data_IF_122886048893
#
_entry.id   IF_122886048893
#
_cell.length_a   1.000
_cell.length_b   1.000
_cell.length_c   1.000
_cell.angle_alpha   90.00
_cell.angle_beta   90.00
_cell.angle_gamma   90.00
#
_symmetry.space_group_name_H-M   'P 1'
#
loop_
_entity.id
_entity.type
_entity.pdbx_description
1 polymer ?
#
# COMPACT_ATOMS: atom_id res chain seq x y z
N UNK A 1 20.86 -7.73 -45.81
CA UNK A 1 19.69 -8.27 -46.04
C UNK A 1 19.83 -9.16 -44.46
N UNK A 2 20.23 -10.50 -44.63
CA UNK A 2 20.39 -11.64 -44.00
C UNK A 2 21.36 -11.17 -42.28
N UNK A 3 21.59 -10.52 -42.26
CA UNK A 3 22.41 -9.10 -40.77
C UNK A 3 21.05 -8.66 -40.01
N UNK A 4 20.19 -7.60 -41.00
CA UNK A 4 18.93 -7.04 -40.23
C UNK A 4 18.11 -7.91 -39.87
N UNK A 5 17.80 -9.29 -41.00
CA UNK A 5 16.97 -10.35 -40.15
C UNK A 5 17.30 -10.52 -38.64
N UNK A 6 18.10 -11.14 -38.22
CA UNK A 6 19.21 -12.03 -37.64
C UNK A 6 18.90 -10.54 -36.19
N UNK A 7 19.14 -9.55 -36.71
CA UNK A 7 18.74 -8.84 -35.84
C UNK A 7 17.11 -8.21 -35.42
N UNK A 8 16.32 -8.45 -36.24
CA UNK A 8 15.02 -8.08 -36.09
C UNK A 8 14.94 -9.48 -35.03
N UNK A 9 14.97 -10.88 -35.60
CA UNK A 9 14.58 -12.15 -34.84
C UNK A 9 15.53 -11.89 -33.12
N UNK A 10 16.48 -11.56 -33.25
CA UNK A 10 16.86 -11.20 -31.85
C UNK A 10 16.22 -9.99 -30.59
N UNK A 11 16.08 -8.59 -31.37
CA UNK A 11 14.96 -8.15 -30.94
C UNK A 11 13.49 -8.50 -30.84
N UNK A 12 13.02 -9.63 -31.45
CA UNK A 12 11.38 -10.30 -30.98
C UNK A 12 11.95 -11.57 -29.92
N UNK A 13 12.99 -11.87 -30.39
CA UNK A 13 13.26 -13.22 -29.02
C UNK A 13 13.23 -12.20 -28.03
N UNK A 14 13.99 -10.93 -27.61
CA UNK A 14 14.29 -10.29 -26.27
C UNK A 14 12.62 -9.86 -25.91
N UNK A 15 11.92 -8.96 -26.35
CA UNK A 15 10.48 -8.92 -26.50
C UNK A 15 10.23 -9.45 -26.09
N UNK A 16 10.57 -11.08 -26.48
CA UNK A 16 8.94 -11.92 -26.16
C UNK A 16 9.50 -12.33 -24.47
N UNK A 17 11.07 -12.92 -24.51
CA UNK A 17 11.22 -13.04 -23.12
C UNK A 17 11.25 -11.89 -22.28
N UNK A 18 11.60 -10.54 -22.26
CA UNK A 18 10.96 -9.75 -21.62
C UNK A 18 9.46 -9.49 -21.33
N UNK A 19 8.52 -10.13 -22.36
CA UNK A 19 7.06 -10.01 -22.04
C UNK A 19 6.92 -10.93 -20.99
N UNK A 20 7.48 -12.21 -20.90
CA UNK A 20 7.46 -13.05 -20.12
C UNK A 20 7.97 -13.41 -18.59
N UNK A 21 8.74 -12.26 -18.71
CA UNK A 21 9.82 -12.49 -17.39
C UNK A 21 8.59 -10.91 -16.71
N UNK A 22 8.17 -10.26 -17.12
CA UNK A 22 7.25 -9.05 -17.21
C UNK A 22 5.98 -9.33 -16.72
N UNK A 23 5.66 -10.76 -16.48
CA UNK A 23 4.65 -11.16 -16.38
C UNK A 23 4.21 -11.49 -14.38
N UNK A 24 5.70 -11.74 -14.16
CA UNK A 24 5.97 -12.01 -13.03
C UNK A 24 5.71 -10.86 -12.05
N UNK A 25 5.27 -10.15 -11.63
CA UNK A 25 5.51 -9.10 -10.66
C UNK A 25 5.50 -9.23 -9.28
N UNK A 26 6.54 -9.76 -9.11
CA UNK A 26 7.21 -10.16 -7.45
C UNK A 26 6.40 -9.31 -6.53
N UNK A 27 6.77 -7.84 -6.59
CA UNK A 27 5.70 -6.52 -5.08
C UNK A 27 4.31 -7.44 -5.41
N UNK A 28 3.85 -7.36 -6.37
CA UNK A 28 2.44 -7.45 -6.32
C UNK A 28 2.00 -9.00 -6.15
N UNK A 29 2.75 -9.85 -6.27
CA UNK A 29 2.42 -11.19 -6.28
C UNK A 29 2.88 -11.47 -4.52
N UNK A 30 3.00 -10.94 -3.91
CA UNK A 30 3.59 -10.92 -2.52
C UNK A 30 2.89 -9.93 -1.74
N UNK A 31 1.85 -8.80 -1.86
CA UNK A 31 0.93 -7.95 -1.48
C UNK A 31 -0.65 -8.23 -2.49
N UNK A 32 -0.94 -9.22 -2.44
CA UNK A 32 -2.12 -9.44 -2.66
C UNK A 32 -3.45 -8.89 -1.83
N UNK A 33 -3.81 -7.62 -2.79
CA UNK A 33 -5.10 -7.06 -2.05
C UNK A 33 -5.98 -7.64 -2.30
N UNK A 34 -7.41 -8.01 -1.85
CA UNK A 34 -8.75 -8.01 -2.30
C UNK A 34 -9.68 -7.82 -0.98
N UNK A 35 -10.99 -7.93 -1.46
CA UNK A 35 -12.01 -8.10 -0.19
C UNK A 35 -12.80 -9.24 -0.32
N UNK A 36 -13.06 -9.60 1.05
CA UNK A 36 -13.95 -10.68 1.47
C UNK A 36 -14.84 -10.02 2.21
N UNK A 37 -16.33 -10.31 1.67
CA UNK A 37 -17.66 -9.56 2.19
C UNK A 37 -17.43 -7.74 2.58
N UNK A 38 -17.42 -7.44 3.70
CA UNK A 38 -17.08 -5.77 3.46
C UNK A 38 -15.72 -5.48 4.09
N UNK A 39 -14.97 -6.83 4.09
CA UNK A 39 -13.42 -6.19 4.66
C UNK A 39 -12.56 -6.51 3.90
N UNK A 40 -12.01 -5.40 3.48
CA UNK A 40 -9.79 -5.32 2.86
C UNK A 40 -9.66 -6.21 3.22
N UNK A 41 -8.89 -7.15 2.17
CA UNK A 41 -8.10 -8.13 2.50
C UNK A 41 -6.58 -7.85 2.13
N UNK A 42 -5.69 -8.20 2.76
CA UNK A 42 -3.92 -8.15 2.04
C UNK A 42 -3.25 -9.58 2.56
N UNK A 43 -3.39 -10.13 1.11
CA UNK A 43 -2.80 -11.17 1.98
C UNK A 43 -3.58 -12.43 2.26
N UNK A 44 -4.85 -12.38 2.23
CA UNK A 44 -6.12 -13.06 2.72
C UNK A 44 -6.50 -12.64 4.60
N UNK A 45 -5.23 -11.58 4.62
CA UNK A 45 -5.76 -11.06 6.17
C UNK A 45 -6.28 -10.32 6.44
N UNK A 46 -7.84 -10.08 7.07
CA UNK A 46 -8.83 -9.01 6.90
C UNK A 46 -8.21 -8.47 7.89
N UNK A 47 -8.47 -6.88 7.38
CA UNK A 47 -8.38 -5.67 7.79
C UNK A 47 -9.63 -4.92 8.67
N UNK A 48 -10.33 -4.97 9.83
CA UNK A 48 -11.10 -4.05 10.36
C UNK A 48 -11.68 -5.44 11.31
N UNK A 49 -13.02 -4.79 11.83
CA UNK A 49 -13.74 -5.35 12.90
C UNK A 49 -15.21 -4.69 12.26
N UNK A 50 -16.28 -5.85 12.73
CA UNK A 50 -16.97 -5.62 12.18
C UNK A 50 -18.09 -6.14 13.51
N UNK A 51 -19.53 -5.13 14.01
CA UNK A 51 -20.33 -5.99 15.07
C UNK A 51 -20.72 -7.25 14.62
N UNK A 52 -20.13 -8.23 15.75
CA UNK A 52 -20.67 -9.97 15.41
C UNK A 52 -20.08 -10.66 14.77
N UNK A 53 -18.85 -9.89 14.24
CA UNK A 53 -17.44 -10.58 13.19
C UNK A 53 -16.28 -9.89 13.66
N UNK A 54 -15.90 -10.48 14.85
CA UNK A 54 -14.53 -10.03 15.60
C UNK A 54 -13.66 -10.91 14.89
N UNK A 55 -12.83 -10.26 13.92
CA UNK A 55 -11.13 -10.31 13.48
C UNK A 55 -10.08 -9.89 14.87
N UNK A 56 -9.57 -11.16 14.89
CA UNK A 56 -8.30 -11.19 15.88
C UNK A 56 -7.46 -9.98 15.46
N UNK A 57 -6.79 -9.20 16.51
CA UNK A 57 -5.74 -8.55 17.00
C UNK A 57 -4.84 -8.92 15.94
N UNK A 58 -4.32 -10.38 16.43
CA UNK A 58 -2.76 -10.61 15.53
C UNK A 58 -3.14 -10.60 14.25
N UNK A 59 -4.86 -11.03 13.39
CA UNK A 59 -4.81 -10.84 12.32
C UNK A 59 -4.82 -9.47 11.73
N UNK A 60 -5.47 -8.73 12.09
CA UNK A 60 -5.69 -6.71 12.07
C UNK A 60 -3.69 -6.89 11.88
N UNK A 61 -2.96 -6.84 12.73
CA UNK A 61 -1.48 -5.91 13.35
C UNK A 61 -0.46 -7.02 12.12
N UNK A 62 -1.33 -8.37 11.58
CA UNK A 62 -0.05 -8.91 10.26
C UNK A 62 -0.75 -7.80 9.24
N UNK A 63 -1.97 -7.85 8.82
CA UNK A 63 -2.09 -7.13 7.80
C UNK A 63 -1.45 -5.37 8.01
N UNK A 64 -1.82 -4.63 9.28
CA UNK A 64 -0.85 -3.30 9.13
C UNK A 64 0.13 -2.91 8.80
N UNK A 65 1.34 -4.19 9.33
CA UNK A 65 2.57 -4.95 9.48
C UNK A 65 2.72 -4.80 7.32
N UNK A 66 1.71 -5.93 6.99
CA UNK A 66 1.89 -6.06 5.24
C UNK A 66 1.80 -4.67 4.66
N UNK A 67 0.93 -3.67 5.33
CA UNK A 67 0.47 -2.45 4.66
C UNK A 67 1.53 -1.79 4.75
N UNK A 68 2.44 -1.36 5.34
CA UNK A 68 3.66 -0.61 6.02
C UNK A 68 4.91 -1.12 5.45
N UNK A 69 4.74 -2.19 5.05
CA UNK A 69 5.77 -3.32 4.53
C UNK A 69 5.52 -2.47 2.82
N UNK A 70 4.63 -3.03 2.37
CA UNK A 70 3.99 -2.42 0.65
C UNK A 70 4.29 -1.25 0.64
N UNK A 71 3.52 0.37 1.35
CA UNK A 71 4.08 1.56 1.28
C UNK A 71 6.13 1.54 1.40
N UNK A 72 6.23 0.80 2.31
CA UNK A 72 8.24 1.34 2.40
C UNK A 72 8.93 0.55 0.80
N UNK A 73 8.16 -0.40 0.90
CA UNK A 73 8.63 -0.99 -0.74
C UNK A 73 8.40 -0.18 -1.93
N UNK A 74 7.50 0.11 -2.30
CA UNK A 74 6.75 0.86 -3.22
C UNK A 74 7.73 1.97 -3.09
N UNK A 75 7.60 2.87 -2.29
CA UNK A 75 8.52 4.05 -1.72
C UNK A 75 9.86 3.93 -2.29
N UNK A 76 10.64 3.26 -1.58
CA UNK A 76 12.00 2.77 -2.11
C UNK A 76 11.98 2.23 -3.85
N UNK A 77 11.19 1.53 -4.54
CA UNK A 77 11.51 1.15 -5.96
C UNK A 77 11.04 2.45 -6.78
N UNK A 78 10.22 3.17 -6.36
CA UNK A 78 9.53 4.41 -7.20
C UNK A 78 10.50 5.50 -7.13
N UNK A 79 11.47 5.91 -5.63
CA UNK A 79 12.36 7.11 -4.87
C UNK A 79 11.32 7.77 -4.58
N UNK A 80 9.94 7.59 -4.69
CA UNK A 80 9.06 8.83 -3.67
C UNK A 80 10.05 8.87 -2.42
N UNK A 81 9.71 9.81 -1.49
CA UNK A 81 10.19 10.09 -0.15
C UNK A 81 8.85 10.70 0.52
N UNK A 82 8.52 10.12 1.71
CA UNK A 82 7.90 10.60 2.65
C UNK A 82 7.77 12.10 3.14
N UNK A 83 6.71 12.64 3.64
CA UNK A 83 7.59 14.47 3.50
C UNK A 83 7.54 14.57 5.03
N UNK A 84 7.02 13.97 5.97
CA UNK A 84 6.61 13.83 7.69
C UNK A 84 6.73 12.92 8.14
N UNK A 85 6.24 11.57 8.48
CA UNK A 85 6.32 10.63 8.71
C UNK A 85 6.93 9.60 7.81
N UNK A 86 7.52 8.48 8.79
CA UNK A 86 8.10 7.46 8.36
C UNK A 86 7.63 5.86 8.82
N UNK A 87 7.86 5.21 7.78
CA UNK A 87 7.05 3.83 8.57
C UNK A 87 8.23 2.69 8.77
N UNK A 88 8.34 1.92 10.03
CA UNK A 88 9.16 0.86 9.99
C UNK A 88 8.48 -0.40 10.47
N UNK A 89 8.61 -0.80 9.14
CA UNK A 89 8.05 -2.49 9.25
C UNK A 89 8.54 -3.89 10.06
N UNK A 90 7.85 -4.15 10.70
CA UNK A 90 8.55 -4.99 11.82
C UNK A 90 7.49 -6.04 12.02
N UNK A 91 6.66 -7.01 11.03
CA UNK A 91 6.18 -7.69 11.00
C UNK A 91 4.52 -6.82 11.61
N UNK A 92 3.94 -8.07 12.50
CA UNK A 92 2.55 -7.79 13.43
C UNK A 92 3.29 -6.42 14.57
N UNK A 93 4.04 -6.03 14.38
CA UNK A 93 4.76 -5.02 15.64
C UNK A 93 5.36 -4.13 14.87
N UNK A 94 4.89 -3.38 13.69
CA UNK A 94 5.24 -2.38 13.00
C UNK A 94 5.09 -0.86 13.81
N UNK A 95 5.72 -0.47 13.57
CA UNK A 95 5.86 1.30 14.25
C UNK A 95 5.70 2.29 12.79
N UNK A 96 5.33 3.94 13.73
CA UNK A 96 5.67 4.41 12.72
C UNK A 96 5.87 6.06 13.60
N UNK A 97 7.04 6.85 12.33
CA UNK A 97 7.78 8.03 13.44
C UNK A 97 7.37 8.90 12.64
N UNK A 98 7.93 10.34 13.11
CA UNK A 98 7.68 11.26 12.57
C UNK A 98 9.36 11.56 12.15
N UNK A 99 9.67 12.08 10.96
CA UNK A 99 10.73 12.77 10.91
C UNK A 99 11.45 13.33 11.31
N UNK A 100 10.92 14.47 11.63
CA UNK A 100 11.80 15.26 12.93
C UNK A 100 12.24 14.95 14.64
N UNK A 101 11.24 13.52 14.82
CA UNK A 101 11.17 12.80 16.36
C UNK A 101 11.22 11.52 16.10
N UNK A 102 12.54 10.90 15.75
CA UNK A 102 12.78 9.65 15.49
C UNK A 102 12.70 8.72 16.32
N UNK A 103 13.19 9.19 17.69
CA UNK A 103 12.61 8.64 18.60
C UNK A 103 11.36 8.26 19.40
N UNK A 104 10.25 8.98 19.01
CA UNK A 104 8.99 8.64 19.45
C UNK A 104 8.19 7.66 17.84
N UNK A 105 8.12 6.79 18.70
CA UNK A 105 7.77 5.65 17.78
C UNK A 105 6.15 5.29 18.30
N UNK A 106 5.58 5.66 17.41
CA UNK A 106 3.80 5.28 17.39
C UNK A 106 3.61 3.79 16.82
N UNK A 107 2.65 3.15 17.23
CA UNK A 107 2.34 1.72 17.26
C UNK A 107 1.54 1.32 15.85
N UNK A 108 1.72 0.55 15.25
CA UNK A 108 0.54 0.47 14.07
C UNK A 108 0.02 -1.25 14.32
N UNK A 109 -0.08 -1.50 15.87
CA UNK A 109 -0.67 -2.83 16.35
C UNK A 109 -1.47 -2.39 17.60
N UNK A 110 -2.35 -2.73 17.45
CA UNK A 110 -3.65 -2.82 18.97
C UNK A 110 -2.97 -3.83 19.21
N UNK A 111 -4.17 -3.68 20.60
CA UNK A 111 -4.51 -4.77 21.75
C UNK A 111 -5.91 -4.98 21.90
N UNK A 112 -6.14 -6.49 22.01
CA UNK A 112 -7.52 -6.41 22.22
C UNK A 112 -7.93 -6.90 23.51
N UNK A 113 -7.07 -5.93 24.41
CA UNK A 113 -7.39 -5.99 26.09
C UNK A 113 -8.55 -4.76 25.65
N UNK A 114 -9.56 -4.82 26.20
CA UNK A 114 -10.48 -3.77 26.11
C UNK A 114 -10.26 -2.76 27.45
N UNK A 115 -10.01 -3.20 28.51
CA UNK A 115 -9.24 -2.04 29.85
C UNK A 115 -8.00 -1.63 29.77
N UNK A 116 -7.03 -1.85 29.22
CA UNK A 116 -6.29 -1.05 29.07
C UNK A 116 -5.61 -0.69 27.49
N UNK A 117 -6.50 -1.01 26.04
CA UNK A 117 -6.36 -0.53 25.16
C UNK A 117 -7.39 0.59 25.30
N UNK A 118 -8.57 0.84 25.77
CA UNK A 118 -9.17 2.37 26.24
C UNK A 118 -8.62 3.65 27.09
N UNK A 119 -7.51 3.37 27.30
CA UNK A 119 -6.92 4.02 28.36
C UNK A 119 -5.67 4.81 27.71
N UNK A 120 -4.93 4.07 27.36
CA UNK A 120 -3.15 4.15 27.39
C UNK A 120 -2.75 3.82 25.68
N UNK A 121 -3.57 2.71 24.94
CA UNK A 121 -3.07 2.23 23.95
C UNK A 121 -4.02 2.64 23.14
N UNK A 122 -5.03 3.16 22.55
CA UNK A 122 -5.51 3.89 22.16
C UNK A 122 -5.09 5.11 20.86
N UNK A 123 -4.54 5.78 21.83
CA UNK A 123 -4.06 7.03 21.62
C UNK A 123 -2.91 6.72 20.58
N UNK A 124 -1.68 6.31 20.86
CA UNK A 124 -0.64 5.32 20.05
C UNK A 124 -0.96 5.04 18.63
N UNK A 125 -2.05 4.05 18.58
CA UNK A 125 -2.13 3.26 17.49
C UNK A 125 -3.33 4.15 16.57
N UNK A 126 -3.90 5.39 16.85
CA UNK A 126 -4.85 5.69 16.53
C UNK A 126 -3.49 6.75 15.89
N UNK A 127 -2.85 7.36 16.58
CA UNK A 127 -1.56 8.55 15.95
C UNK A 127 -0.85 7.46 14.69
N UNK A 128 -0.43 6.32 15.18
CA UNK A 128 0.31 5.75 14.50
C UNK A 128 -0.79 5.40 12.83
N UNK A 129 -1.39 5.32 13.06
CA UNK A 129 -2.72 4.87 10.97
C UNK A 129 -2.79 6.24 10.97
N UNK A 130 -2.75 7.66 11.54
CA UNK A 130 -2.88 8.78 10.63
C UNK A 130 -1.31 8.88 10.05
N UNK A 131 -0.21 8.46 10.58
CA UNK A 131 0.87 8.54 10.24
C UNK A 131 1.05 7.12 8.79
N UNK A 132 0.55 6.23 9.21
CA UNK A 132 0.70 5.76 8.10
C UNK A 132 -0.68 6.15 6.61
N UNK A 133 -1.46 6.79 7.15
CA UNK A 133 -2.10 7.24 6.17
C UNK A 133 -1.35 8.55 5.38
N UNK A 134 -0.65 9.43 5.99
CA UNK A 134 -0.17 10.51 5.88
C UNK A 134 1.00 9.88 4.92
N UNK A 135 1.61 8.72 5.01
CA UNK A 135 2.85 7.89 4.21
C UNK A 135 2.09 7.39 2.81
N UNK A 136 0.89 6.98 2.83
CA UNK A 136 0.16 6.54 1.96
C UNK A 136 -0.81 7.84 0.96
N UNK A 137 -0.41 8.83 1.71
CA UNK A 137 -1.39 10.31 0.79
C UNK A 137 0.09 10.76 0.40
N UNK A 138 1.48 10.65 0.13
CA UNK A 138 2.42 11.07 -0.26
C UNK A 138 2.41 10.39 -1.09
N UNK A 139 2.93 8.94 -1.20
CA UNK A 139 2.96 7.74 -2.21
C UNK A 139 1.63 7.71 -3.12
N UNK A 140 0.17 8.50 -3.21
CA UNK A 140 -0.68 8.26 -4.34
C UNK A 140 -0.75 9.65 -4.86
N UNK A 141 0.00 10.60 -3.99
CA UNK A 141 0.36 11.87 -4.48
C UNK A 141 1.25 12.03 -5.60
N UNK A 142 2.35 11.39 -5.21
CA UNK A 142 3.79 11.10 -6.11
C UNK A 142 3.35 10.30 -7.12
N UNK A 143 2.41 9.25 -7.51
CA UNK A 143 2.24 8.83 -8.29
C UNK A 143 1.02 9.28 -9.16
N UNK A 144 0.25 10.04 -8.44
CA UNK A 144 -0.72 11.15 -9.35
C UNK A 144 -0.35 12.06 -10.03
N UNK A 145 0.70 12.80 -9.58
CA UNK A 145 2.10 13.16 -10.11
C UNK A 145 2.49 12.66 -11.61
N UNK A 146 2.42 11.53 -11.79
CA UNK A 146 3.14 10.67 -12.82
C UNK A 146 2.06 9.88 -13.65
N UNK A 147 1.07 10.26 -14.23
CA UNK A 147 -0.07 9.58 -15.07
C UNK A 147 0.45 8.28 -15.89
N UNK A 148 0.29 7.51 -16.06
CA UNK A 148 0.70 6.22 -16.76
C UNK A 148 -0.65 5.53 -17.51
N UNK A 149 -0.22 5.12 -18.91
CA UNK A 149 -1.33 4.47 -19.70
C UNK A 149 -1.79 3.49 -19.63
N UNK A 150 -3.38 3.01 -19.47
CA UNK A 150 -4.06 2.21 -18.81
C UNK A 150 -4.19 2.07 -17.18
N UNK A 151 -3.90 2.95 -16.78
CA UNK A 151 -4.40 3.31 -15.09
C UNK A 151 -5.17 4.74 -15.00
N UNK A 152 -6.13 4.34 -13.98
CA UNK A 152 -6.83 5.71 -13.66
C UNK A 152 -6.30 7.03 -13.19
N UNK A 153 -6.70 8.38 -13.67
CA UNK A 153 -6.06 9.28 -13.21
C UNK A 153 -5.53 9.56 -12.09
N UNK A 154 -7.00 9.24 -11.00
CA UNK A 154 -6.27 9.18 -9.11
C UNK A 154 -6.71 7.82 -8.74
N UNK A 155 -6.65 7.80 -7.41
CA UNK A 155 -6.90 6.54 -6.73
C UNK A 155 -8.67 7.17 -6.58
N UNK A 156 -9.51 5.78 -6.55
CA UNK A 156 -10.62 5.88 -6.06
C UNK A 156 -11.18 6.88 -4.65
N UNK A 157 -10.73 6.39 -3.50
CA UNK A 157 -10.77 7.52 -2.48
C UNK A 157 -10.05 8.73 -2.02
N UNK A 158 -10.36 9.50 -1.68
CA UNK A 158 -9.45 10.81 -1.83
C UNK A 158 -9.42 10.44 -0.33
N UNK A 159 -7.78 10.79 -0.04
CA UNK A 159 -7.34 10.90 1.83
C UNK A 159 -7.64 12.50 2.39
N UNK A 160 -8.16 13.05 2.65
CA UNK A 160 -8.18 14.64 3.43
C UNK A 160 -8.02 14.06 5.54
N UNK A 161 -7.18 14.74 5.82
CA UNK A 161 -6.65 14.59 7.03
C UNK A 161 -6.18 13.22 7.45
N UNK A 162 -7.26 12.74 8.19
CA UNK A 162 -7.77 11.68 8.71
C UNK A 162 -8.53 10.81 8.52
N UNK A 163 -8.87 11.05 7.66
CA UNK A 163 -10.20 10.47 7.00
C UNK A 163 -9.78 9.66 5.34
N UNK A 164 -10.08 8.63 4.78
CA UNK A 164 -10.06 8.42 3.61
C UNK A 164 -11.44 7.58 2.99
N UNK A 165 -12.11 8.27 1.69
CA UNK A 165 -12.88 7.83 1.28
C UNK A 165 -14.06 8.41 1.69
N UNK A 166 -13.96 9.62 3.01
CA UNK A 166 -14.97 10.10 3.95
C UNK A 166 -14.77 9.28 5.12
N UNK A 167 -14.15 8.64 5.31
CA UNK A 167 -14.03 7.34 6.74
C UNK A 167 -12.81 7.63 7.49
N UNK A 168 -13.37 8.04 8.35
CA UNK A 168 -11.96 8.32 9.37
C UNK A 168 -11.23 7.00 9.83
N UNK A 169 -9.86 7.15 9.77
CA UNK A 169 -9.18 6.14 9.76
C UNK A 169 -8.88 5.90 11.30
N UNK A 170 -9.01 6.47 11.86
CA UNK A 170 -8.85 6.15 14.10
C UNK A 170 -9.81 5.25 14.32
N UNK A 171 -9.34 4.36 15.01
CA UNK A 171 -9.99 3.52 15.57
C UNK A 171 -11.53 3.68 16.73
N UNK A 172 -10.99 5.25 17.30
CA UNK A 172 -11.97 5.56 18.47
C UNK A 172 -12.42 6.46 17.90
N UNK A 173 -11.93 7.29 16.77
CA UNK A 173 -12.88 8.53 16.43
C UNK A 173 -13.84 8.02 15.31
N UNK A 174 -13.61 7.14 14.40
CA UNK A 174 -14.43 6.48 13.75
C UNK A 174 -15.84 6.55 13.62
N UNK A 175 -16.61 6.52 15.27
CA UNK A 175 -18.01 6.44 15.10
C UNK A 175 -18.89 4.76 15.10
N UNK A 176 -17.40 3.94 15.20
CA UNK A 176 -18.33 2.52 15.55
C UNK A 176 -16.67 1.76 14.22
N UNK A 177 -16.98 0.30 14.71
CA UNK A 177 -15.82 -0.93 13.92
C UNK A 177 -16.27 -0.65 12.84
N UNK A 178 -17.39 -0.59 12.19
CA UNK A 178 -17.93 -0.70 10.48
C UNK A 178 -17.25 0.15 10.06
N UNK A 179 -17.46 1.41 10.42
CA UNK A 179 -17.14 2.44 9.45
C UNK A 179 -15.28 2.52 9.59
N UNK A 180 -14.88 2.41 10.53
CA UNK A 180 -13.60 2.28 10.94
C UNK A 180 -12.95 1.27 9.95
N UNK A 181 -13.64 -0.67 9.79
CA UNK A 181 -13.25 -1.38 8.73
C UNK A 181 -13.90 -0.94 7.35
N UNK A 182 -14.35 -0.06 7.17
CA UNK A 182 -14.96 0.46 5.60
C UNK A 182 -13.74 2.03 5.62
N UNK A 183 -12.80 2.46 6.16
CA UNK A 183 -11.76 3.31 6.15
C UNK A 183 -10.80 2.53 5.55
N UNK A 184 -10.39 0.93 6.37
CA UNK A 184 -9.50 0.85 6.09
C UNK A 184 -9.19 -0.17 4.59
N UNK A 185 -10.77 -0.80 4.24
CA UNK A 185 -10.76 -1.03 3.30
C UNK A 185 -10.73 -0.13 2.03
N UNK A 186 -11.29 1.33 1.73
CA UNK A 186 -10.99 2.06 1.09
C UNK A 186 -9.28 2.18 0.96
N UNK A 187 -8.12 2.41 1.91
CA UNK A 187 -7.69 2.50 1.76
C UNK A 187 -6.59 1.33 1.17
N UNK A 188 -7.00 -0.03 1.21
CA UNK A 188 -6.42 -1.15 0.72
C UNK A 188 -6.66 -0.68 -0.84
N UNK A 189 -8.31 -0.55 -1.18
CA UNK A 189 -8.59 0.03 -2.20
C UNK A 189 -7.79 1.23 -3.39
N UNK A 190 -7.52 2.24 -3.06
CA UNK A 190 -6.37 2.70 -3.01
C UNK A 190 -4.62 1.85 -3.43
N UNK A 191 -4.05 1.82 -2.72
CA UNK A 191 -3.04 0.42 -2.61
C UNK A 191 -3.08 -0.17 -3.44
N UNK A 192 -3.92 -0.44 -4.12
CA UNK A 192 -4.67 -2.00 -5.40
C UNK A 192 -4.26 -0.73 -6.85
N UNK A 193 -4.75 0.39 -6.66
CA UNK A 193 -4.54 1.55 -7.66
C UNK A 193 -2.81 1.98 -7.90
N UNK A 194 -2.66 2.16 -6.38
CA UNK A 194 -1.12 2.23 -6.74
C UNK A 194 -0.22 1.08 -7.18
N UNK A 195 -0.46 -0.01 -6.79
CA UNK A 195 0.11 -1.27 -6.79
C UNK A 195 -0.43 -1.31 -8.76
N UNK A 196 -1.16 -1.10 -9.49
CA UNK A 196 -1.40 -0.77 -11.02
C UNK A 196 -0.68 -0.05 -11.63
N UNK A 197 -0.44 1.63 -10.86
CA UNK A 197 0.19 2.24 -10.58
C UNK A 197 1.44 2.03 -11.26
N UNK A 198 2.15 1.48 -9.96
CA UNK A 198 3.42 0.39 -10.23
C UNK A 198 3.99 -0.21 -11.17
N UNK A 199 3.31 -1.37 -11.37
CA UNK A 199 3.48 -2.31 -12.29
C UNK A 199 3.35 -1.84 -13.89
N UNK A 200 2.49 -0.57 -14.41
CA UNK A 200 2.37 0.10 -15.43
C UNK A 200 3.89 0.98 -16.03
N UNK A 201 4.57 1.22 -15.02
CA UNK A 201 5.87 1.83 -15.19
C UNK A 201 7.22 0.94 -14.89
N UNK A 202 6.43 -0.43 -14.47
CA UNK A 202 7.74 -1.04 -14.67
C UNK A 202 7.68 -1.68 -16.02
N UNK A 203 6.75 -2.00 -16.60
CA UNK A 203 6.56 -2.80 -17.72
C UNK A 203 7.19 -1.39 -18.79
N UNK A 204 6.74 -0.04 -18.87
CA UNK A 204 7.06 1.09 -19.38
C UNK A 204 8.30 1.29 -19.98
N UNK A 205 9.37 0.83 -18.45
CA UNK A 205 10.77 0.95 -18.11
C UNK A 205 11.33 -0.56 -19.01
N UNK A 206 10.60 -1.16 -18.74
CA UNK A 206 11.34 -2.56 -19.88
C UNK A 206 10.79 -2.57 -21.31
N UNK A 207 9.92 -1.86 -21.44
CA UNK A 207 10.01 -1.40 -22.96
C UNK A 207 10.60 -0.35 -23.88
N UNK A 208 10.88 0.87 -22.99
CA UNK A 208 11.99 1.78 -23.16
C UNK A 208 13.48 1.62 -22.97
N UNK A 209 13.92 0.81 -22.20
CA UNK A 209 15.54 -0.08 -22.36
C UNK A 209 15.41 -0.70 -23.64
N UNK A 210 14.97 -1.35 -23.66
CA UNK A 210 14.46 -2.36 -25.30
C UNK A 210 14.16 -1.30 -26.83
N UNK A 211 14.04 -0.03 -26.46
CA UNK A 211 14.33 1.25 -27.81
C UNK A 211 14.92 1.91 -28.08
N UNK A 212 15.76 2.29 -26.43
CA UNK A 212 16.96 3.18 -26.82
C UNK A 212 18.44 2.04 -26.90
N UNK A 213 18.44 0.91 -26.70
CA UNK A 213 19.81 -0.50 -27.24
C UNK A 213 19.47 -0.72 -28.87
N UNK A 214 18.37 -0.27 -29.69
CA UNK A 214 18.57 -0.58 -31.18
C UNK A 214 18.52 0.50 -31.97
#
# INVERSE_FOLDING_TARGET
EEEATRERQLVQFCRRELARLGRVDVVSDVFRISSTGSFGTLNSLRLGRLPGVSVDWAEINAALGQVALLLVAVARESGARFSSHALLPMGSYSKAYKLDEPRALYELHGSGSPHLGRIFGSSRFDKGLTMLLACASDLLAFAGARPRAGVAPAPPHPIEADAVGGFCIRLQASGGEERWTRALRCLLEDLSWLLTWRRAGAAAAATGTALHAA
#
